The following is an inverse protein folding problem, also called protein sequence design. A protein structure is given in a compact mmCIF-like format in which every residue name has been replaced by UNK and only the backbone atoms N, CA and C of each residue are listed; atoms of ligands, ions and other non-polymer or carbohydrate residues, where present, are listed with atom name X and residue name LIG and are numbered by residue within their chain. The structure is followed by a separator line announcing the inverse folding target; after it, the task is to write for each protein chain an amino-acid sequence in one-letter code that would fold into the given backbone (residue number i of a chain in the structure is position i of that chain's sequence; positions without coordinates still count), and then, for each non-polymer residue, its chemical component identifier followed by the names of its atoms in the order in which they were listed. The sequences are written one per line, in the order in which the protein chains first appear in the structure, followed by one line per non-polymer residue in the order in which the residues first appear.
data_IF_430725354472
#
_entry.id   IF_430725354472
#
_cell.length_a   1.000
_cell.length_b   1.000
_cell.length_c   1.000
_cell.angle_alpha   90.00
_cell.angle_beta   90.00
_cell.angle_gamma   90.00
#
_symmetry.space_group_name_H-M   'P 1'
#
loop_
_entity.id
_entity.type
_entity.pdbx_description
1 polymer ?
#
# COMPACT_ATOMS: atom_id res chain seq x y z
N UNK A 1 53.74 -53.60 -86.66
CA UNK A 1 54.11 -51.84 -86.20
C UNK A 1 52.64 -51.51 -86.22
N UNK A 2 52.11 -50.49 -84.75
CA UNK A 2 51.13 -49.59 -84.62
C UNK A 2 49.67 -50.80 -84.31
N UNK A 3 49.47 -50.30 -82.84
CA UNK A 3 48.13 -49.87 -82.16
C UNK A 3 46.98 -50.04 -82.80
N UNK A 4 45.70 -50.32 -81.80
CA UNK A 4 45.08 -49.72 -81.74
C UNK A 4 44.56 -50.22 -80.31
N UNK A 5 44.66 -49.49 -79.51
CA UNK A 5 44.01 -49.64 -78.20
C UNK A 5 42.42 -49.24 -78.51
N UNK A 6 41.49 -49.91 -78.13
CA UNK A 6 39.88 -50.04 -77.94
C UNK A 6 39.63 -49.44 -76.49
N UNK A 7 39.18 -48.47 -75.89
CA UNK A 7 38.90 -48.19 -74.63
C UNK A 7 37.39 -48.55 -75.20
N UNK A 8 36.90 -49.35 -74.16
CA UNK A 8 35.43 -49.48 -74.10
C UNK A 8 34.71 -48.57 -72.69
N UNK A 9 34.24 -47.58 -73.28
CA UNK A 9 33.49 -46.12 -72.44
C UNK A 9 32.49 -46.69 -71.60
N UNK A 10 32.31 -47.91 -70.56
CA UNK A 10 30.38 -48.45 -70.47
C UNK A 10 30.27 -46.97 -69.46
N UNK A 11 29.69 -46.24 -69.93
CA UNK A 11 28.68 -45.48 -69.21
C UNK A 11 27.52 -46.26 -68.04
N UNK A 12 28.18 -46.30 -66.70
CA UNK A 12 27.25 -46.80 -65.94
C UNK A 12 26.03 -45.51 -64.78
N UNK A 13 25.21 -45.48 -65.92
CA UNK A 13 23.98 -44.64 -65.58
C UNK A 13 23.57 -44.96 -64.21
N UNK A 14 23.90 -44.58 -63.33
CA UNK A 14 23.30 -44.78 -61.55
C UNK A 14 22.24 -43.83 -61.72
N UNK A 15 21.11 -44.85 -61.95
CA UNK A 15 19.55 -43.47 -61.80
C UNK A 15 19.41 -43.28 -60.01
N UNK A 16 19.79 -41.98 -60.05
CA UNK A 16 19.40 -41.55 -58.53
C UNK A 16 17.79 -41.43 -58.13
N UNK A 17 17.77 -42.62 -57.66
CA UNK A 17 15.80 -42.74 -57.08
C UNK A 17 15.94 -41.57 -56.05
N UNK A 18 15.19 -40.16 -56.41
CA UNK A 18 15.11 -39.71 -55.47
C UNK A 18 14.37 -40.27 -53.98
N UNK A 19 14.48 -40.83 -53.37
CA UNK A 19 13.29 -40.84 -52.45
C UNK A 19 12.17 -39.73 -51.75
N UNK A 20 11.87 -39.27 -52.32
CA UNK A 20 10.90 -37.99 -51.27
C UNK A 20 10.14 -39.14 -50.33
N UNK A 21 10.71 -38.76 -48.79
CA UNK A 21 9.65 -39.28 -48.21
C UNK A 21 8.88 -38.34 -47.48
N UNK A 22 7.45 -38.33 -48.13
CA UNK A 22 6.46 -37.65 -47.77
C UNK A 22 6.24 -38.18 -46.19
N UNK A 23 6.82 -36.82 -45.27
CA UNK A 23 6.30 -36.84 -43.60
C UNK A 23 4.91 -36.70 -43.93
N UNK A 24 3.96 -37.48 -43.10
CA UNK A 24 2.46 -37.15 -43.24
C UNK A 24 2.64 -35.99 -42.42
N UNK A 25 2.28 -34.66 -43.03
CA UNK A 25 1.93 -33.28 -42.57
C UNK A 25 0.98 -34.06 -40.56
N UNK A 26 1.65 -33.06 -39.64
CA UNK A 26 0.98 -33.60 -38.85
C UNK A 26 1.00 -32.40 -37.44
N UNK A 27 -0.04 -31.63 -37.22
CA UNK A 27 0.17 -31.11 -36.69
C UNK A 27 0.28 -30.92 -35.54
N UNK A 28 1.04 -30.19 -34.69
CA UNK A 28 1.78 -30.10 -32.90
C UNK A 28 1.15 -29.04 -32.29
N UNK A 29 0.05 -28.90 -31.47
CA UNK A 29 -0.41 -28.43 -30.53
C UNK A 29 0.82 -28.14 -29.25
N UNK A 30 1.50 -27.09 -29.09
CA UNK A 30 1.93 -26.62 -27.82
C UNK A 30 1.01 -25.36 -27.57
N UNK A 31 1.03 -25.59 -26.06
CA UNK A 31 0.32 -24.75 -25.13
C UNK A 31 1.11 -23.47 -23.88
N UNK A 32 1.27 -22.54 -24.04
CA UNK A 32 1.48 -21.79 -22.79
C UNK A 32 0.54 -21.12 -22.33
N UNK A 33 1.10 -20.50 -20.88
CA UNK A 33 0.19 -19.65 -20.38
C UNK A 33 0.87 -18.28 -19.55
N UNK A 34 -0.07 -16.99 -19.97
CA UNK A 34 0.41 -16.01 -18.53
C UNK A 34 -0.84 -15.80 -17.94
N UNK A 35 -0.84 -14.92 -16.61
CA UNK A 35 -1.68 -14.61 -15.93
C UNK A 35 -1.52 -12.96 -15.51
N UNK A 36 -2.58 -12.19 -15.80
CA UNK A 36 -2.95 -11.41 -14.96
C UNK A 36 -4.05 -10.95 -14.12
N UNK A 37 -3.50 -9.98 -13.04
CA UNK A 37 -4.42 -9.45 -11.97
C UNK A 37 -5.12 -10.51 -11.13
N UNK A 38 -3.99 -11.17 -10.50
CA UNK A 38 -4.33 -12.54 -9.72
C UNK A 38 -4.26 -12.52 -8.66
N UNK A 39 -4.85 -11.71 -7.75
CA UNK A 39 -5.15 -10.72 -6.47
C UNK A 39 -6.44 -11.90 -5.98
N UNK A 40 -6.23 -12.04 -4.26
CA UNK A 40 -7.10 -12.18 -4.14
C UNK A 40 -8.26 -11.27 -3.87
N UNK A 41 -9.41 -11.33 -4.10
CA UNK A 41 -11.15 -10.89 -4.09
C UNK A 41 -11.00 -9.97 -5.54
N UNK A 42 -10.50 -10.13 -6.06
CA UNK A 42 -10.43 -9.99 -7.54
C UNK A 42 -10.67 -11.10 -8.80
N UNK A 43 -11.23 -10.60 -10.30
CA UNK A 43 -11.52 -11.51 -10.94
C UNK A 43 -10.18 -11.37 -11.71
N UNK A 44 -8.96 -12.19 -11.73
CA UNK A 44 -7.64 -12.69 -12.93
C UNK A 44 -8.11 -13.18 -13.90
N UNK A 45 -7.59 -12.77 -14.84
CA UNK A 45 -7.46 -13.71 -16.12
C UNK A 45 -6.10 -14.34 -16.74
N UNK A 46 -6.39 -15.91 -17.00
CA UNK A 46 -5.46 -16.70 -17.26
C UNK A 46 -5.91 -16.79 -19.16
N UNK A 47 -4.34 -16.14 -19.59
CA UNK A 47 -4.49 -16.36 -21.06
C UNK A 47 -3.62 -17.56 -21.91
N UNK A 48 -4.52 -18.78 -22.46
CA UNK A 48 -3.75 -19.61 -22.67
C UNK A 48 -3.41 -19.12 -24.42
N UNK A 49 -2.11 -19.36 -25.04
CA UNK A 49 -1.56 -19.47 -25.90
C UNK A 49 -1.29 -21.04 -26.64
N UNK A 50 -2.07 -21.18 -27.85
CA UNK A 50 -1.86 -22.04 -28.32
C UNK A 50 -1.37 -22.21 -29.51
N UNK A 51 -0.24 -22.98 -29.98
CA UNK A 51 0.47 -22.56 -31.36
C UNK A 51 1.01 -24.25 -31.83
N UNK A 52 0.66 -23.96 -32.76
CA UNK A 52 0.94 -25.13 -33.70
C UNK A 52 2.34 -25.45 -34.35
N UNK A 53 2.97 -26.00 -33.99
CA UNK A 53 4.71 -26.01 -34.06
C UNK A 53 5.05 -27.50 -34.89
N UNK A 54 3.75 -27.85 -35.47
CA UNK A 54 3.71 -29.04 -36.45
C UNK A 54 3.70 -28.68 -37.81
N UNK A 55 3.62 -29.32 -39.61
CA UNK A 55 3.37 -29.28 -40.15
C UNK A 55 2.11 -29.37 -41.28
N UNK A 56 1.16 -30.09 -40.15
CA UNK A 56 0.09 -30.12 -40.44
C UNK A 56 -1.13 -29.04 -40.06
N UNK A 57 -2.41 -28.96 -40.14
CA UNK A 57 -3.22 -28.15 -39.78
C UNK A 57 -3.89 -28.63 -38.84
N UNK A 58 -4.44 -28.06 -37.88
CA UNK A 58 -4.90 -28.51 -36.83
C UNK A 58 -6.25 -28.10 -37.15
N UNK A 59 -7.61 -28.78 -37.47
CA UNK A 59 -9.11 -28.14 -37.80
C UNK A 59 -9.83 -28.17 -36.63
N UNK A 60 -11.14 -27.68 -36.52
CA UNK A 60 -12.17 -27.85 -35.53
C UNK A 60 -11.54 -27.90 -34.22
N UNK A 61 -10.31 -27.04 -33.95
CA UNK A 61 -9.39 -27.07 -32.19
C UNK A 61 -11.06 -26.16 -31.64
N UNK A 62 -11.19 -26.92 -30.32
CA UNK A 62 -11.59 -26.71 -29.21
C UNK A 62 -11.20 -26.65 -28.09
N UNK A 63 -11.37 -26.60 -26.88
CA UNK A 63 -10.59 -26.20 -25.53
C UNK A 63 -11.88 -26.32 -24.60
N UNK A 64 -11.73 -26.82 -23.55
CA UNK A 64 -12.51 -27.51 -22.35
C UNK A 64 -11.26 -26.76 -21.13
N UNK A 65 -12.09 -26.08 -20.28
CA UNK A 65 -11.65 -26.70 -18.74
C UNK A 65 -12.03 -27.01 -17.58
N UNK A 66 -11.63 -28.66 -17.92
CA UNK A 66 -12.13 -29.54 -16.65
C UNK A 66 -11.90 -29.12 -15.21
N UNK A 67 -11.04 -28.37 -14.58
CA UNK A 67 -10.44 -28.03 -13.55
C UNK A 67 -9.93 -26.92 -13.27
N UNK A 68 -10.05 -26.57 -12.00
CA UNK A 68 -9.25 -25.31 -11.29
C UNK A 68 -8.97 -25.59 -9.85
N UNK A 69 -7.96 -25.43 -8.95
CA UNK A 69 -7.94 -25.33 -7.87
C UNK A 69 -9.18 -25.07 -7.14
N UNK A 70 -9.26 -25.96 -6.31
CA UNK A 70 -10.74 -25.93 -5.41
C UNK A 70 -11.10 -24.70 -4.69
N UNK A 71 -10.31 -23.75 -4.22
CA UNK A 71 -10.72 -22.24 -3.53
C UNK A 71 -11.15 -21.60 -4.83
N UNK A 72 -11.04 -21.70 -6.33
CA UNK A 72 -10.82 -20.77 -7.18
C UNK A 72 -12.24 -21.36 -8.20
N UNK A 73 -12.59 -20.38 -8.57
CA UNK A 73 -14.04 -20.35 -9.56
C UNK A 73 -14.13 -19.65 -10.86
N UNK A 74 -14.09 -20.50 -12.40
CA UNK A 74 -14.34 -19.74 -13.31
C UNK A 74 -15.58 -20.31 -13.86
N UNK A 75 -16.27 -19.09 -14.52
CA UNK A 75 -17.62 -19.59 -16.16
C UNK A 75 -16.97 -20.12 -17.07
N UNK A 76 -16.33 -20.83 -16.75
CA UNK A 76 -15.81 -21.71 -18.05
C UNK A 76 -15.35 -22.99 -16.98
N UNK A 77 -15.54 -23.35 -16.17
CA UNK A 77 -15.45 -24.44 -15.64
C UNK A 77 -16.41 -25.56 -16.40
N UNK A 78 -15.91 -27.09 -16.85
CA UNK A 78 -16.62 -28.28 -17.43
C UNK A 78 -16.40 -29.15 -16.23
N UNK A 79 -17.60 -29.41 -15.37
CA UNK A 79 -17.60 -30.53 -13.93
C UNK A 79 -17.89 -31.88 -14.59
N UNK A 80 -18.37 -31.66 -15.32
CA UNK A 80 -19.07 -33.03 -16.34
C UNK A 80 -18.24 -33.63 -17.33
N UNK A 81 -17.55 -34.87 -17.14
CA UNK A 81 -16.75 -35.81 -17.59
C UNK A 81 -17.88 -36.93 -18.57
N UNK A 82 -18.20 -37.07 -19.95
CA UNK A 82 -18.51 -38.06 -20.26
C UNK A 82 -18.38 -39.28 -20.27
N UNK A 83 -16.58 -39.09 -20.94
CA UNK A 83 -15.50 -40.55 -21.21
C UNK A 83 -14.41 -39.94 -20.29
N UNK A 84 -14.04 -41.13 -19.57
CA UNK A 84 -12.61 -41.42 -18.46
C UNK A 84 -11.94 -41.79 -19.07
N UNK A 85 -10.56 -41.74 -19.82
CA UNK A 85 -9.06 -42.61 -19.79
C UNK A 85 -8.73 -43.06 -18.60
N UNK A 86 -9.33 -44.36 -17.99
CA UNK A 86 -8.17 -44.96 -17.14
C UNK A 86 -6.91 -44.90 -17.06
N UNK A 87 -6.23 -45.14 -18.57
CA UNK A 87 -5.30 -45.90 -18.97
C UNK A 87 -4.35 -44.21 -18.91
N UNK A 88 -4.98 -42.70 -19.30
CA UNK A 88 -4.39 -41.67 -18.92
C UNK A 88 -4.54 -40.71 -17.82
N UNK A 89 -5.60 -41.35 -17.00
CA UNK A 89 -6.00 -40.83 -15.73
C UNK A 89 -6.50 -39.39 -16.60
N UNK A 90 -7.34 -39.29 -17.28
CA UNK A 90 -7.55 -38.03 -17.78
C UNK A 90 -9.22 -38.44 -18.14
N UNK A 91 -10.09 -37.41 -17.77
CA UNK A 91 -11.37 -37.08 -19.22
C UNK A 91 -10.99 -36.55 -20.55
N UNK A 92 -11.43 -37.82 -21.83
CA UNK A 92 -11.32 -37.85 -22.98
C UNK A 92 -11.99 -37.24 -23.73
N UNK A 93 -13.53 -36.63 -23.16
CA UNK A 93 -14.81 -36.34 -23.68
C UNK A 93 -15.75 -35.70 -22.73
N UNK A 94 -15.86 -34.47 -22.82
CA UNK A 94 -17.14 -33.77 -21.98
C UNK A 94 -18.54 -32.86 -22.88
N UNK A 95 -19.45 -32.99 -22.12
CA UNK A 95 -20.29 -32.38 -23.16
C UNK A 95 -19.90 -31.18 -24.01
N UNK A 96 -21.11 -31.35 -24.91
CA UNK A 96 -20.66 -30.34 -26.48
C UNK A 96 -20.49 -28.59 -25.67
N UNK A 97 -21.38 -28.73 -24.75
CA UNK A 97 -21.47 -27.15 -24.39
C UNK A 97 -20.19 -26.85 -23.57
N UNK A 98 -19.36 -27.90 -22.94
CA UNK A 98 -18.11 -27.17 -22.02
C UNK A 98 -17.36 -27.07 -23.35
N UNK A 99 -17.41 -27.12 -24.36
CA UNK A 99 -16.45 -26.94 -25.46
C UNK A 99 -16.24 -25.47 -26.04
N UNK A 100 -15.56 -24.71 -25.68
CA UNK A 100 -15.36 -23.36 -26.48
C UNK A 100 -14.24 -23.44 -27.85
N UNK A 101 -15.12 -22.89 -29.47
CA UNK A 101 -14.51 -23.56 -30.65
C UNK A 101 -13.78 -22.32 -30.55
N UNK A 102 -11.94 -22.50 -31.18
CA UNK A 102 -11.25 -22.07 -31.63
C UNK A 102 -10.59 -22.02 -32.92
N UNK A 103 -11.42 -22.90 -33.63
CA UNK A 103 -11.52 -22.72 -35.16
C UNK A 103 -10.28 -23.63 -35.43
N UNK A 104 -9.63 -23.39 -36.76
CA UNK A 104 -8.40 -23.41 -37.71
C UNK A 104 -7.38 -23.24 -37.05
N UNK A 105 -6.55 -23.76 -37.13
CA UNK A 105 -4.89 -23.48 -36.64
C UNK A 105 -3.71 -24.11 -37.20
N UNK A 106 -3.27 -23.32 -38.08
CA UNK A 106 -2.50 -23.45 -39.29
C UNK A 106 -1.12 -23.75 -38.88
N UNK A 107 -0.37 -24.94 -39.26
CA UNK A 107 1.26 -24.33 -39.11
C UNK A 107 1.74 -23.19 -39.06
N UNK A 108 2.35 -22.77 -38.06
CA UNK A 108 2.82 -21.96 -37.44
C UNK A 108 1.77 -20.77 -37.05
N UNK A 109 0.68 -21.01 -37.20
CA UNK A 109 -0.30 -20.17 -36.69
C UNK A 109 -0.25 -20.42 -34.68
N UNK A 110 -1.11 -19.14 -34.25
CA UNK A 110 -1.34 -19.36 -32.92
C UNK A 110 -2.61 -18.98 -32.85
N UNK A 111 -3.57 -19.00 -32.06
CA UNK A 111 -4.72 -18.53 -31.22
C UNK A 111 -4.62 -18.60 -29.68
N UNK A 112 -5.39 -17.73 -28.86
CA UNK A 112 -5.25 -17.15 -28.04
C UNK A 112 -6.68 -17.65 -27.16
N UNK A 113 -6.88 -17.69 -25.98
CA UNK A 113 -7.92 -18.20 -24.92
C UNK A 113 -8.01 -17.46 -23.54
N UNK A 114 -9.28 -16.93 -23.88
CA UNK A 114 -8.79 -16.13 -22.15
C UNK A 114 -9.83 -16.63 -21.13
N UNK A 115 -9.29 -16.97 -19.96
CA UNK A 115 -10.51 -17.54 -18.79
C UNK A 115 -10.56 -16.91 -17.51
N UNK A 116 -11.79 -15.95 -17.42
CA UNK A 116 -11.56 -15.14 -16.27
C UNK A 116 -11.85 -15.92 -14.83
N UNK A 117 -11.34 -15.91 -14.19
CA UNK A 117 -10.48 -16.65 -12.72
C UNK A 117 -11.25 -15.88 -11.52
N UNK A 118 -12.16 -16.38 -10.80
CA UNK A 118 -12.60 -15.71 -9.86
C UNK A 118 -12.15 -16.30 -8.65
N UNK A 119 -10.92 -15.02 -8.09
CA UNK A 119 -10.37 -15.42 -6.81
C UNK A 119 -11.11 -14.70 -5.42
N UNK A 120 -11.41 -15.66 -4.38
CA UNK A 120 -11.97 -15.56 -3.05
C UNK A 120 -11.58 -14.43 -2.59
N UNK A 121 -11.58 -13.35 -1.91
CA UNK A 121 -10.90 -12.65 -0.82
C UNK A 121 -9.88 -13.07 0.12
N UNK A 122 -10.57 -14.23 0.57
CA UNK A 122 -9.51 -14.85 1.94
C UNK A 122 -8.61 -15.95 1.17
N UNK A 123 -8.30 -15.72 -0.39
CA UNK A 123 -7.54 -17.39 -0.76
C UNK A 123 -6.36 -16.66 -0.58
N UNK A 124 -5.36 -17.54 -0.12
CA UNK A 124 -4.26 -17.76 0.39
C UNK A 124 -2.87 -17.33 -0.55
N UNK A 125 -1.85 -16.44 -0.72
CA UNK A 125 -0.88 -16.25 -1.59
C UNK A 125 -0.35 -17.80 -1.55
N UNK A 126 -0.55 -18.43 -2.92
CA UNK A 126 -0.06 -19.36 -3.34
C UNK A 126 0.36 -19.86 -4.89
N UNK A 127 0.80 -20.47 -5.25
CA UNK A 127 0.57 -21.16 -6.83
C UNK A 127 -0.85 -21.95 -6.78
N UNK A 128 -1.75 -21.24 -7.59
CA UNK A 128 -3.02 -22.50 -8.12
C UNK A 128 -2.46 -22.77 -9.18
N UNK A 129 -3.27 -23.88 -10.02
CA UNK A 129 -3.42 -24.78 -10.74
C UNK A 129 -4.84 -24.53 -11.64
N UNK A 130 -5.01 -24.42 -13.05
CA UNK A 130 -6.11 -25.03 -14.21
C UNK A 130 -5.48 -25.60 -15.18
N UNK A 131 -6.89 -26.93 -14.83
CA UNK A 131 -6.33 -27.86 -16.35
C UNK A 131 -6.95 -27.41 -16.72
N UNK A 132 -6.74 -27.70 -18.71
CA UNK A 132 -7.13 -27.31 -19.98
C UNK A 132 -7.16 -28.36 -20.68
N UNK A 133 -8.29 -29.05 -21.51
CA UNK A 133 -8.00 -30.01 -23.01
C UNK A 133 -8.48 -29.49 -24.04
N UNK A 134 -7.53 -29.43 -24.93
CA UNK A 134 -7.28 -29.34 -26.49
C UNK A 134 -7.52 -30.03 -27.24
N UNK A 135 -8.77 -30.23 -27.62
CA UNK A 135 -9.49 -31.21 -28.62
C UNK A 135 -9.10 -30.62 -30.20
N UNK A 136 -8.61 -31.76 -31.07
CA UNK A 136 -8.41 -30.97 -32.70
C UNK A 136 -8.64 -32.49 -33.06
N UNK A 137 -8.73 -31.94 -34.81
CA UNK A 137 -8.50 -33.05 -36.04
C UNK A 137 -7.81 -32.61 -36.92
N UNK A 138 -7.20 -33.87 -37.00
CA UNK A 138 -5.80 -33.77 -38.33
C UNK A 138 -6.38 -33.60 -39.37
N UNK A 139 -7.66 -34.25 -39.83
CA UNK A 139 -7.98 -33.83 -41.25
C UNK A 139 -9.42 -32.40 -41.18
N UNK A 140 -9.86 -32.12 -42.41
CA UNK A 140 -10.67 -31.27 -42.88
C UNK A 140 -12.13 -31.64 -42.16
N UNK A 141 -12.32 -33.06 -42.23
CA UNK A 141 -13.66 -33.37 -42.83
C UNK A 141 -14.40 -34.29 -41.34
N UNK A 142 -14.27 -33.43 -40.32
CA UNK A 142 -14.44 -33.51 -38.81
C UNK A 142 -15.46 -35.08 -38.86
N UNK A 143 -14.31 -36.18 -38.93
CA UNK A 143 -14.91 -37.77 -39.50
C UNK A 143 -14.85 -38.61 -38.11
N UNK A 144 -14.96 -37.49 -37.05
CA UNK A 144 -14.62 -38.13 -35.37
C UNK A 144 -13.22 -38.70 -35.47
N UNK A 145 -12.50 -38.41 -35.64
CA UNK A 145 -11.16 -38.57 -35.39
C UNK A 145 -10.67 -37.65 -34.88
N UNK A 146 -10.34 -37.32 -33.22
CA UNK A 146 -9.89 -36.21 -32.75
C UNK A 146 -8.47 -36.75 -31.86
N UNK A 147 -7.56 -35.95 -32.11
CA UNK A 147 -6.56 -35.62 -31.36
C UNK A 147 -6.73 -35.04 -29.91
N UNK A 148 -5.71 -34.85 -29.01
CA UNK A 148 -6.23 -34.44 -27.40
C UNK A 148 -4.56 -33.78 -26.83
N UNK A 149 -4.63 -32.92 -26.88
CA UNK A 149 -3.47 -32.34 -25.82
C UNK A 149 -4.27 -31.50 -24.16
N UNK A 150 -3.54 -32.51 -23.28
CA UNK A 150 -3.76 -31.59 -21.75
C UNK A 150 -2.87 -30.69 -21.62
N UNK A 151 -3.21 -29.53 -20.91
CA UNK A 151 -2.45 -28.61 -20.20
C UNK A 151 -2.46 -28.22 -19.12
N UNK A 152 -1.77 -28.20 -18.20
CA UNK A 152 -1.72 -27.46 -16.43
C UNK A 152 -0.46 -26.40 -16.36
N UNK A 153 -2.22 -25.33 -16.53
CA UNK A 153 -1.56 -23.86 -16.28
C UNK A 153 -1.54 -23.42 -14.87
N UNK A 154 0.16 -22.85 -14.18
CA UNK A 154 0.72 -22.61 -13.16
C UNK A 154 0.79 -21.30 -12.82
N UNK A 155 -0.18 -20.81 -12.51
CA UNK A 155 -0.30 -19.24 -11.70
C UNK A 155 0.05 -18.74 -10.27
N UNK A 156 0.36 -17.71 -10.13
CA UNK A 156 0.53 -17.16 -8.32
C UNK A 156 -0.57 -16.36 -8.44
N UNK A 157 -1.17 -16.64 -7.14
CA UNK A 157 -2.18 -15.80 -6.08
C UNK A 157 -1.51 -14.93 -5.64
N UNK A 158 -1.73 -13.47 -5.62
CA UNK A 158 -0.80 -12.72 -4.67
C UNK A 158 -1.44 -11.83 -3.34
N UNK A 159 -1.00 -11.78 -2.44
CA UNK A 159 -1.49 -11.01 -1.51
C UNK A 159 -1.67 -9.73 -2.06
N UNK A 160 -2.83 -9.43 -1.88
CA UNK A 160 -3.70 -7.97 -1.54
C UNK A 160 -2.60 -7.67 -0.63
N UNK A 161 -1.81 -6.39 -0.90
CA UNK A 161 -0.96 -5.56 0.53
C UNK A 161 -2.32 -4.43 0.52
N UNK A 162 -2.68 -5.02 1.92
CA UNK A 162 -3.80 -3.56 2.17
C UNK A 162 -3.16 -2.19 1.76
N UNK A 163 -3.24 -1.48 0.84
CA UNK A 163 -2.51 -0.30 0.76
C UNK A 163 -2.54 0.26 2.47
N UNK A 164 -1.65 0.73 2.79
CA UNK A 164 -1.26 1.15 4.30
C UNK A 164 -2.12 2.54 4.37
N UNK A 165 -3.56 2.62 4.23
CA UNK A 165 -4.29 3.63 4.61
C UNK A 165 -3.89 4.23 5.83
N UNK A 166 -3.49 5.58 5.36
CA UNK A 166 -2.82 6.17 6.12
C UNK A 166 -4.29 7.14 7.36
N UNK A 167 -4.61 6.47 8.27
CA UNK A 167 -5.43 6.81 8.63
C UNK A 167 -6.31 8.32 8.36
N UNK A 168 -5.64 8.90 9.49
CA UNK A 168 -5.08 10.26 9.86
C UNK A 168 -3.92 10.48 9.86
N UNK A 169 -2.95 11.59 9.22
CA UNK A 169 -1.89 12.08 9.38
C UNK A 169 -2.25 13.67 9.16
N UNK A 170 -0.79 14.07 9.82
CA UNK A 170 -0.70 15.89 9.47
C UNK A 170 0.53 16.21 9.02
N UNK A 171 0.48 17.34 8.19
CA UNK A 171 1.61 18.33 8.34
C UNK A 171 1.17 19.58 8.59
N UNK A 172 2.10 20.47 8.82
CA UNK A 172 2.15 22.11 9.44
C UNK A 172 3.48 22.47 7.94
N UNK A 173 2.82 23.36 7.58
CA UNK A 173 3.33 24.72 6.99
C UNK A 173 3.53 25.96 7.91
N UNK A 174 4.37 26.57 7.37
CA UNK A 174 4.72 27.96 7.83
C UNK A 174 3.95 28.69 6.62
N UNK A 175 3.04 29.61 7.01
CA UNK A 175 2.39 30.54 5.94
C UNK A 175 2.67 31.71 6.18
N UNK A 176 3.16 32.30 6.99
CA UNK A 176 3.81 33.95 7.07
C UNK A 176 4.40 33.84 8.70
N UNK A 177 5.70 34.29 8.72
CA UNK A 177 6.50 34.75 9.96
C UNK A 177 6.39 36.79 9.49
N UNK A 178 6.21 37.09 10.92
CA UNK A 178 6.41 38.46 10.91
C UNK A 178 6.95 38.61 12.37
N UNK A 179 7.59 39.56 12.06
CA UNK A 179 8.49 39.96 13.36
C UNK A 179 8.12 41.56 13.68
N UNK A 180 7.69 42.07 14.76
CA UNK A 180 7.87 43.40 15.44
C UNK A 180 8.71 43.90 15.84
N UNK A 181 8.98 45.64 15.94
CA UNK A 181 10.43 46.34 16.28
C UNK A 181 11.02 45.89 17.86
N UNK A 182 9.89 45.25 18.77
CA UNK A 182 10.28 44.62 19.82
C UNK A 182 10.60 43.32 20.00
N UNK A 183 10.69 42.65 19.15
CA UNK A 183 11.06 41.82 18.92
C UNK A 183 10.18 40.38 19.18
N UNK A 184 8.89 40.64 19.30
CA UNK A 184 7.94 39.54 18.76
C UNK A 184 7.44 39.41 17.64
N UNK A 185 7.36 38.11 17.51
CA UNK A 185 7.39 37.01 16.10
C UNK A 185 6.25 36.13 16.59
N UNK A 186 5.08 37.15 14.88
CA UNK A 186 3.99 35.85 14.96
C UNK A 186 3.99 35.08 13.79
N UNK A 187 4.10 33.79 13.95
CA UNK A 187 3.84 32.74 12.89
C UNK A 187 2.62 31.98 12.78
N UNK A 188 2.03 32.63 11.43
CA UNK A 188 0.67 31.90 11.12
C UNK A 188 1.42 30.67 10.22
N UNK A 189 0.38 29.47 11.05
CA UNK A 189 0.60 27.87 10.11
C UNK A 189 -1.16 27.45 9.92
N UNK A 190 -0.30 26.42 8.41
CA UNK A 190 -1.39 25.51 7.84
C UNK A 190 -1.22 24.27 9.02
N UNK A 191 -2.30 23.55 9.26
CA UNK A 191 -2.35 22.43 9.29
C UNK A 191 -3.23 21.43 8.26
N UNK A 192 -2.08 20.57 7.55
CA UNK A 192 -3.36 20.07 6.82
C UNK A 192 -3.41 18.57 6.86
N UNK A 193 -4.58 17.55 7.04
CA UNK A 193 -4.73 16.55 7.12
C UNK A 193 -4.71 15.97 5.82
N UNK A 194 -3.54 15.30 5.68
CA UNK A 194 -2.65 14.13 4.82
C UNK A 194 -2.91 12.79 4.73
N UNK A 195 -3.98 12.68 5.46
CA UNK A 195 -4.14 11.12 5.91
C UNK A 195 -5.57 11.09 4.42
N UNK A 196 -6.36 9.60 4.66
CA UNK A 196 -7.66 9.32 4.21
C UNK A 196 -8.39 9.45 4.34
N UNK A 197 -8.68 9.48 5.99
CA UNK A 197 -9.70 9.48 6.59
C UNK A 197 -9.88 10.97 7.78
N UNK A 198 -11.14 11.12 8.01
CA UNK A 198 -11.50 12.44 8.35
C UNK A 198 -10.86 12.57 9.59
N UNK A 199 -10.71 14.16 10.31
CA UNK A 199 -9.87 14.50 11.71
C UNK A 199 -11.53 14.97 12.33
N UNK A 200 -11.75 14.55 14.05
CA UNK A 200 -12.50 15.72 14.36
C UNK A 200 -12.15 16.17 15.22
N UNK A 201 -12.54 17.52 15.91
CA UNK A 201 -12.00 18.36 16.71
C UNK A 201 -10.47 18.21 17.18
N UNK A 202 -10.22 18.56 16.01
CA UNK A 202 -8.32 18.83 15.73
C UNK A 202 -8.36 20.14 16.78
N UNK A 203 -7.26 20.54 17.23
CA UNK A 203 -6.64 21.11 18.05
C UNK A 203 -5.35 21.41 17.37
N UNK A 204 -4.22 22.41 17.74
CA UNK A 204 -2.93 22.60 17.93
C UNK A 204 -2.34 23.59 18.77
N UNK A 205 -1.68 22.98 19.41
CA UNK A 205 -0.92 23.67 20.34
C UNK A 205 0.40 23.28 20.26
N UNK A 206 1.24 24.92 20.51
CA UNK A 206 2.98 25.29 20.39
C UNK A 206 3.31 25.03 21.75
N UNK A 207 4.27 23.99 21.63
CA UNK A 207 5.05 23.52 23.02
C UNK A 207 6.37 23.70 23.05
N UNK A 208 6.81 24.84 23.32
CA UNK A 208 8.09 25.27 23.06
C UNK A 208 8.83 26.37 24.75
N UNK A 209 9.45 25.50 25.18
CA UNK A 209 10.31 25.90 26.81
C UNK A 209 11.70 26.75 26.50
N UNK A 210 11.87 27.47 25.50
CA UNK A 210 12.43 28.13 25.11
C UNK A 210 12.05 29.44 25.06
N UNK A 211 10.79 29.79 24.29
CA UNK A 211 9.63 30.74 23.99
C UNK A 211 8.91 31.24 25.14
N UNK A 212 8.52 32.87 25.24
CA UNK A 212 7.79 33.39 26.23
C UNK A 212 6.51 33.49 24.93
N UNK A 213 5.46 32.66 25.32
CA UNK A 213 4.21 32.83 24.09
C UNK A 213 2.84 33.89 24.86
N UNK A 214 2.86 34.68 23.98
CA UNK A 214 2.35 36.06 24.26
C UNK A 214 0.74 35.84 24.03
N UNK A 215 0.98 35.30 22.63
CA UNK A 215 -0.62 34.58 22.41
C UNK A 215 -1.13 32.84 23.42
N UNK A 216 -2.06 32.90 22.97
CA UNK A 216 -2.49 31.71 23.79
C UNK A 216 -1.49 30.57 23.17
N UNK A 217 -1.35 29.12 23.96
CA UNK A 217 -0.61 28.18 23.35
C UNK A 217 -1.27 26.85 22.56
N UNK A 218 -2.80 27.34 22.38
CA UNK A 218 -3.58 26.09 21.75
C UNK A 218 -4.28 27.08 20.67
N UNK A 219 -4.93 26.34 19.73
CA UNK A 219 -5.82 27.00 18.80
C UNK A 219 -6.27 25.82 18.24
N UNK A 220 -8.26 25.91 18.49
CA UNK A 220 -8.80 25.09 17.56
C UNK A 220 -9.56 25.06 16.47
N UNK A 221 -9.06 24.14 15.77
CA UNK A 221 -9.20 24.19 13.89
C UNK A 221 -10.70 23.64 13.94
N UNK A 222 -10.93 22.16 14.38
CA UNK A 222 -12.15 21.76 14.20
C UNK A 222 -12.25 20.74 13.25
N UNK A 223 -12.67 20.63 12.52
CA UNK A 223 -12.86 19.32 11.82
C UNK A 223 -12.36 19.70 10.21
N UNK A 224 -11.06 18.30 10.20
CA UNK A 224 -10.31 18.64 8.75
C UNK A 224 -10.45 17.20 7.98
N UNK A 225 -11.50 17.01 6.91
CA UNK A 225 -12.01 15.95 5.84
C UNK A 225 -10.52 15.84 5.48
N UNK A 226 -10.18 14.06 4.77
CA UNK A 226 -9.06 14.01 4.19
C UNK A 226 -8.71 14.83 3.42
N UNK A 227 -7.31 15.27 3.15
CA UNK A 227 -6.66 16.96 1.97
C UNK A 227 -7.15 17.69 2.30
N UNK A 228 -7.97 18.16 3.93
CA UNK A 228 -8.46 19.46 3.95
C UNK A 228 -7.23 20.27 5.14
N UNK A 229 -7.15 21.26 4.95
CA UNK A 229 -6.66 22.17 5.93
C UNK A 229 -7.21 23.61 6.31
N UNK A 230 -6.52 23.94 7.57
CA UNK A 230 -6.96 25.65 8.09
C UNK A 230 -5.51 26.19 8.71
N UNK A 231 -6.09 27.28 9.22
CA UNK A 231 -4.78 28.25 9.87
C UNK A 231 -4.72 28.10 11.18
N UNK A 232 -3.57 28.46 11.96
CA UNK A 232 -3.36 28.57 13.37
C UNK A 232 -2.08 29.83 13.37
N UNK A 233 -2.26 30.85 14.32
CA UNK A 233 -1.55 31.76 14.94
C UNK A 233 -1.14 31.81 16.05
N UNK A 234 0.33 31.68 16.25
CA UNK A 234 1.03 31.88 17.46
C UNK A 234 2.09 33.10 17.32
N UNK A 235 2.07 33.74 18.76
CA UNK A 235 2.68 35.33 18.80
C UNK A 235 3.66 34.51 20.24
N UNK A 236 4.99 35.22 19.88
CA UNK A 236 6.18 34.54 20.76
C UNK A 236 7.50 35.34 20.72
N UNK A 237 8.16 35.69 21.63
CA UNK A 237 9.42 36.50 22.09
C UNK A 237 10.39 35.23 22.40
N UNK A 238 11.64 34.55 22.14
CA UNK A 238 12.34 34.82 22.60
C UNK A 238 12.69 34.47 23.76
N UNK A 239 13.54 33.23 24.82
CA UNK A 239 14.02 33.96 26.01
C UNK A 239 15.50 34.14 25.96
N UNK A 240 16.19 34.01 24.58
CA UNK A 240 17.17 34.28 24.77
C UNK A 240 17.55 34.78 23.50
N UNK A 241 18.61 35.74 23.24
CA UNK A 241 18.92 35.91 21.28
C UNK A 241 19.27 34.46 20.53
N UNK A 242 18.48 34.49 19.30
CA UNK A 242 18.41 33.40 18.34
C UNK A 242 18.46 33.80 16.80
N UNK A 243 19.07 33.02 16.24
CA UNK A 243 18.90 33.86 15.05
C UNK A 243 18.04 32.65 14.31
N UNK A 244 17.68 31.38 14.83
CA UNK A 244 16.28 30.53 14.27
C UNK A 244 16.18 30.12 15.66
N UNK A 245 14.52 29.49 15.58
CA UNK A 245 13.91 28.68 17.00
C UNK A 245 12.99 27.21 16.36
N UNK A 246 13.52 26.15 16.60
CA UNK A 246 12.41 24.68 16.42
C UNK A 246 11.37 25.02 17.17
N UNK A 247 10.21 25.16 15.90
CA UNK A 247 8.59 25.13 16.88
C UNK A 247 8.50 23.85 16.96
N UNK A 248 7.88 23.72 17.97
CA UNK A 248 7.51 22.51 17.92
C UNK A 248 5.66 22.21 18.71
N UNK A 249 5.09 21.55 17.22
CA UNK A 249 3.46 21.79 17.63
C UNK A 249 3.02 20.19 17.80
N UNK A 250 1.73 20.04 18.94
CA UNK A 250 1.49 18.84 19.82
C UNK A 250 -0.34 19.33 18.97
N UNK A 251 -0.43 18.03 17.78
CA UNK A 251 -1.60 18.35 17.23
C UNK A 251 -2.02 17.16 18.02
N UNK A 252 -3.76 17.36 18.59
CA UNK A 252 -4.54 16.45 19.20
C UNK A 252 -6.29 16.65 18.31
N UNK A 253 -6.79 14.97 17.96
CA UNK A 253 -7.66 14.92 17.11
C UNK A 253 -8.62 13.83 18.13
N UNK A 254 -9.84 13.67 17.51
CA UNK A 254 -10.54 12.35 18.04
C UNK A 254 -10.97 11.68 16.34
N UNK A 255 -10.11 10.42 16.59
CA UNK A 255 -10.72 9.24 15.30
C UNK A 255 -12.09 9.09 14.85
N UNK A 256 -12.04 8.05 13.83
CA UNK A 256 -13.57 7.49 14.56
C UNK A 256 -14.16 6.77 15.17
N UNK A 257 -12.90 5.92 16.07
CA UNK A 257 -13.55 4.89 16.53
C UNK A 257 -14.09 6.18 17.85
N UNK A 258 -13.68 7.48 17.86
CA UNK A 258 -14.12 8.26 19.05
C UNK A 258 -12.61 8.67 19.71
N UNK A 259 -11.50 8.04 19.88
CA UNK A 259 -9.88 7.59 20.61
C UNK A 259 -9.56 9.22 20.25
N UNK A 260 -9.13 9.91 21.51
CA UNK A 260 -7.99 11.02 21.30
C UNK A 260 -6.64 10.38 21.09
N UNK A 261 -6.00 10.91 19.61
CA UNK A 261 -4.87 10.98 18.95
C UNK A 261 -3.92 12.14 19.71
N UNK A 262 -2.77 11.78 19.59
CA UNK A 262 -1.95 13.00 19.42
C UNK A 262 -0.60 12.85 18.54
N UNK A 263 -0.46 14.05 17.60
CA UNK A 263 0.70 13.81 16.54
C UNK A 263 1.62 14.81 16.70
N UNK A 264 2.80 14.85 16.72
CA UNK A 264 3.97 16.23 17.12
C UNK A 264 4.49 16.66 15.73
N UNK A 265 4.68 17.41 15.67
CA UNK A 265 5.77 18.09 14.33
C UNK A 265 6.51 19.31 14.40
N UNK A 266 7.11 19.40 14.27
CA UNK A 266 8.82 20.59 14.53
C UNK A 266 8.89 21.34 12.72
N UNK A 267 8.61 22.54 13.05
CA UNK A 267 9.12 23.70 12.31
C UNK A 267 10.50 24.77 12.64
N UNK A 268 11.31 24.85 11.74
CA UNK A 268 12.09 25.70 12.10
C UNK A 268 11.69 26.97 11.39
N UNK A 269 11.58 28.19 12.36
CA UNK A 269 11.64 29.15 11.84
C UNK A 269 13.04 30.37 12.49
N UNK A 270 13.55 31.03 11.03
CA UNK A 270 14.41 31.76 11.13
C UNK A 270 14.01 33.37 11.78
N UNK A 271 14.79 33.77 12.27
CA UNK A 271 14.38 35.24 13.67
C UNK A 271 14.82 36.09 12.42
N UNK A 272 14.91 37.47 12.48
CA UNK A 272 15.77 38.49 12.63
C UNK A 272 16.84 38.80 13.00
N UNK A 273 18.24 38.92 13.05
CA UNK A 273 19.49 39.27 13.34
C UNK A 273 19.54 40.56 14.73
N UNK A 274 18.02 41.33 14.31
CA UNK A 274 17.74 42.28 15.46
C UNK A 274 16.71 41.85 16.68
N UNK A 275 16.66 40.42 16.41
CA UNK A 275 15.97 39.83 17.60
C UNK A 275 16.76 39.89 18.83
N UNK A 276 18.03 40.22 18.70
CA UNK A 276 18.60 40.48 19.89
C UNK A 276 19.48 42.06 20.34
N UNK A 277 18.05 42.55 20.87
CA UNK A 277 17.90 43.27 21.75
C UNK A 277 16.87 44.30 22.27
N UNK A 278 16.68 43.67 23.56
CA UNK A 278 17.33 44.90 24.42
C UNK A 278 16.77 44.16 25.55
N UNK A 279 17.86 43.59 26.29
CA UNK A 279 17.92 43.35 27.92
C UNK A 279 18.98 43.92 28.68
N UNK A 280 18.11 45.29 29.48
CA UNK A 280 18.57 46.53 29.81
C UNK A 280 19.97 46.46 30.03
N UNK A 281 20.40 47.28 29.37
CA UNK A 281 21.84 48.02 29.89
C UNK A 281 21.88 49.09 30.31
N UNK A 282 21.06 49.62 31.32
CA UNK A 282 20.62 50.18 32.32
C UNK A 282 20.92 49.93 34.07
N UNK A 283 21.72 49.39 33.96
CA UNK A 283 22.87 49.21 35.29
C UNK A 283 23.86 50.00 35.50
N UNK A 284 23.97 51.05 35.74
CA UNK A 284 25.08 51.64 35.93
C UNK A 284 25.85 51.65 37.36
N UNK A 285 26.45 50.73 38.08
CA UNK A 285 27.10 50.94 39.59
C UNK A 285 27.88 51.60 39.76
N UNK A 286 27.89 53.30 39.15
CA UNK A 286 28.77 54.29 39.28
C UNK A 286 28.58 55.40 40.34
N UNK A 287 27.16 55.13 40.85
CA UNK A 287 26.25 56.02 41.75
C UNK A 287 26.29 56.06 42.60
N UNK A 288 26.93 54.72 43.67
CA UNK A 288 27.37 54.93 44.93
C UNK A 288 28.61 55.67 45.81
N UNK A 289 28.49 57.38 45.74
CA UNK A 289 29.35 58.08 46.63
C UNK A 289 28.47 58.98 47.46
N UNK A 290 28.53 59.18 48.28
CA UNK A 290 28.41 59.23 49.88
C UNK A 290 28.15 61.01 49.97
N UNK A 291 26.89 60.86 50.66
CA UNK A 291 27.30 62.43 51.57
C UNK A 291 26.11 63.81 51.19
N UNK A 292 25.24 63.96 51.75
CA UNK A 292 25.19 64.97 52.93
C UNK A 292 23.98 65.33 53.56
N UNK A 293 23.75 65.67 54.51
CA UNK A 293 22.91 66.42 55.72
C UNK A 293 21.85 67.07 54.78
N UNK A 294 20.67 66.81 55.31
CA UNK A 294 20.11 68.53 55.45
C UNK A 294 18.43 68.21 55.68
N UNK A 295 18.47 69.02 57.03
CA UNK A 295 17.29 69.21 57.96
C UNK A 295 15.89 68.81 57.71
N UNK A 296 15.11 68.73 58.23
CA UNK A 296 13.50 68.88 58.46
C UNK A 296 13.18 70.30 58.15
N UNK A 297 11.89 70.65 58.51
CA UNK A 297 10.78 69.99 58.82
C UNK A 297 9.19 70.39 57.86
N UNK A 298 8.22 69.78 58.08
CA UNK A 298 6.69 70.25 57.85
C UNK A 298 6.00 68.84 57.25
N UNK A 299 5.56 68.21 58.11
CA UNK A 299 4.40 68.42 58.80
C UNK A 299 2.98 68.11 57.43
N UNK A 300 2.15 67.39 57.37
CA UNK A 300 0.92 67.32 57.48
C UNK A 300 -0.30 65.78 57.50
N UNK A 301 -0.71 65.69 58.61
CA UNK A 301 -1.84 64.84 58.77
C UNK A 301 -1.70 63.47 58.08
N UNK A 302 -1.48 62.20 58.18
CA UNK A 302 -2.44 61.60 59.19
C UNK A 302 -3.68 61.24 58.45
N UNK A 303 -4.05 59.56 58.26
CA UNK A 303 -6.08 59.37 58.12
C UNK A 303 -5.48 57.49 57.20
N UNK A 304 -4.86 56.51 58.49
CA UNK A 304 -5.78 55.76 58.91
C UNK A 304 -6.24 54.27 58.19
N UNK A 305 -5.51 53.31 58.42
CA UNK A 305 -6.28 52.60 59.05
C UNK A 305 -6.62 51.53 58.56
N UNK A 306 -6.11 50.03 58.97
CA UNK A 306 -6.48 48.48 58.24
C UNK A 306 -5.51 47.82 58.08
N UNK A 307 -4.80 47.42 58.76
CA UNK A 307 -4.31 46.10 59.41
C UNK A 307 -4.90 44.80 58.12
N UNK A 308 -3.21 43.97 57.90
CA UNK A 308 -2.71 42.77 57.24
C UNK A 308 -3.68 41.86 58.21
N UNK A 309 -3.70 40.80 57.29
CA UNK A 309 -3.56 39.51 57.51
C UNK A 309 -3.24 38.55 57.07
N UNK A 310 -2.17 37.74 57.36
CA UNK A 310 -1.50 36.88 56.93
C UNK A 310 -1.68 35.38 57.54
N UNK A 311 -2.67 34.49 56.58
CA UNK A 311 -2.25 33.02 57.54
C UNK A 311 -3.35 32.37 56.49
N UNK A 312 -3.39 31.36 56.04
CA UNK A 312 -2.31 30.06 55.91
C UNK A 312 -2.88 28.88 56.43
N UNK A 313 -3.52 28.15 55.67
CA UNK A 313 -3.87 26.76 56.50
C UNK A 313 -4.36 25.66 55.39
N UNK A 314 -3.76 25.02 54.82
CA UNK A 314 -3.45 24.03 54.42
C UNK A 314 -4.77 22.90 55.12
N UNK A 315 -5.12 21.77 53.90
CA UNK A 315 -5.93 20.41 54.32
C UNK A 315 -7.39 20.71 53.65
N UNK A 316 -7.81 19.80 52.67
CA UNK A 316 -7.87 18.38 52.08
C UNK A 316 -8.69 18.03 51.60
N UNK A 317 -9.01 17.24 50.74
CA UNK A 317 -8.75 15.40 50.41
C UNK A 317 -9.14 14.85 49.57
N UNK A 318 -8.36 14.08 49.12
CA UNK A 318 -8.18 12.94 48.32
C UNK A 318 -9.19 13.05 47.05
N UNK A 319 -9.53 12.01 45.83
CA UNK A 319 -9.63 11.29 45.41
C UNK A 319 -8.69 10.71 44.06
N UNK A 320 -7.89 9.92 44.52
CA UNK A 320 -7.06 9.05 44.00
C UNK A 320 -6.99 7.18 44.36
N UNK A 321 -7.97 6.49 44.35
CA UNK A 321 -7.56 5.16 44.38
C UNK A 321 -8.98 4.61 43.32
N UNK A 322 -7.83 4.26 42.23
CA UNK A 322 -8.57 3.08 41.09
C UNK A 322 -7.40 2.32 39.95
N UNK A 323 -6.18 2.97 39.96
CA UNK A 323 -5.33 1.67 39.62
C UNK A 323 -5.73 0.33 39.98
N UNK A 324 -5.57 -0.66 38.67
CA UNK A 324 -5.57 -2.22 38.22
C UNK A 324 -6.51 -2.61 38.12
N UNK A 325 -6.84 -2.90 36.85
CA UNK A 325 -7.56 -3.91 36.44
C UNK A 325 -8.07 -3.92 35.11
N UNK A 326 -6.66 -3.34 33.69
CA UNK A 326 -7.21 -3.88 32.65
C UNK A 326 -6.13 -4.37 31.94
N UNK A 327 -4.99 -4.73 32.72
CA UNK A 327 -3.91 -5.23 31.70
C UNK A 327 -3.42 -6.48 31.55
N UNK A 328 -4.78 -7.88 32.70
CA UNK A 328 -4.35 -9.11 32.51
C UNK A 328 -5.44 -9.44 31.49
N UNK A 329 -6.37 -8.92 31.10
CA UNK A 329 -7.37 -9.53 30.80
C UNK A 329 -7.33 -9.91 28.80
N UNK A 330 -6.42 -8.91 27.97
CA UNK A 330 -6.38 -9.20 26.76
C UNK A 330 -5.58 -10.13 26.51
N UNK A 331 -4.43 -10.74 27.19
CA UNK A 331 -3.49 -11.96 27.04
C UNK A 331 -4.36 -13.40 27.28
N UNK A 332 -5.50 -13.73 27.41
CA UNK A 332 -6.13 -14.73 28.01
C UNK A 332 -7.02 -15.11 26.49
N UNK A 333 -7.53 -14.21 25.95
CA UNK A 333 -8.35 -14.23 25.16
C UNK A 333 -7.55 -14.65 23.49
N UNK A 334 -6.48 -14.19 23.33
CA UNK A 334 -5.51 -14.76 21.99
C UNK A 334 -5.17 -15.92 22.32
N UNK A 335 -4.69 -15.88 23.42
CA UNK A 335 -4.20 -17.98 23.65
C UNK A 335 -5.10 -18.67 23.77
N UNK A 336 -6.55 -18.67 23.91
CA UNK A 336 -7.53 -19.78 24.25
C UNK A 336 -7.68 -20.01 22.55
N UNK A 337 -7.85 -19.11 21.20
CA UNK A 337 -7.97 -19.45 20.29
C UNK A 337 -6.66 -20.30 19.27
N UNK A 338 -5.63 -20.64 19.83
CA UNK A 338 -4.55 -21.06 18.76
C UNK A 338 -5.11 -22.31 19.34
N UNK A 339 -5.22 -22.80 21.07
CA UNK A 339 -5.70 -24.15 21.24
C UNK A 339 -6.88 -25.00 20.63
N UNK A 340 -7.91 -24.38 20.19
CA UNK A 340 -8.83 -25.04 19.80
C UNK A 340 -8.65 -25.40 17.88
N UNK A 341 -7.53 -24.69 17.65
CA UNK A 341 -7.53 -25.10 15.93
C UNK A 341 -6.05 -26.53 15.76
N UNK A 342 -5.85 -26.72 17.04
CA UNK A 342 -4.96 -27.74 17.36
C UNK A 342 -5.56 -29.11 17.35
N UNK A 343 -7.02 -29.18 17.81
CA UNK A 343 -7.57 -30.66 18.50
C UNK A 343 -8.47 -30.81 17.30
N UNK A 344 -8.95 -30.16 15.98
CA UNK A 344 -9.76 -30.58 15.42
C UNK A 344 -8.59 -31.11 13.88
N UNK A 345 -7.09 -31.48 13.81
CA UNK A 345 -6.58 -32.23 12.91
C UNK A 345 -6.34 -33.42 13.65
#
# INVERSE_FOLDING_TARGET
MENISIRILTSLLVSLAVFSTVFAASPQIQVSSSAVNMESGKTGYLTLTLSNEGTGTAYNTNIAVPGISAELNSAKLCSTCQLYSTSRNLCVQFPSDCYDTLGTIQAGDMKTYVIPVQIPENTPPDFYNLEATIRYSTTSDDTGSYSYTSYTAVFEVEEVEEENITIVNFDVFLKSVSENSDGETTVKVVVANTGNTDAESVSIKLVNDDLVLSSVDEDFIGELTAGDYDTASFTFQPKQPMNSVDLFFEITYTDEDGEIITKDKTKTVTLSEDSVATIITNFNPANFSENSNFNRPGSFMMRESGSVNWTGLIIGVVFIVGILGGTAVFFIVRKRRKEKMKKEK
#
